data_IF_400245518368
#
_entry.id   IF_400245518368
#
_cell.length_a   1.000
_cell.length_b   1.000
_cell.length_c   1.000
_cell.angle_alpha   90.00
_cell.angle_beta   90.00
_cell.angle_gamma   90.00
#
_symmetry.space_group_name_H-M   'P 1'
#
loop_
_entity.id
_entity.type
_entity.pdbx_description
1 polymer ?
#
# COMPACT_ATOMS: atom_id res chain seq x y z
N UNK A 1 -7.53 13.00 48.98
CA UNK A 1 -6.33 12.70 47.84
C UNK A 1 -7.26 13.11 47.08
N UNK A 2 -7.28 13.83 45.90
CA UNK A 2 -7.85 14.16 44.92
C UNK A 2 -8.25 15.53 43.87
N UNK A 3 -6.12 15.29 43.81
CA UNK A 3 -5.59 17.00 42.90
C UNK A 3 -4.74 16.12 41.88
N UNK A 4 -4.30 15.29 42.20
CA UNK A 4 -3.16 14.12 41.36
C UNK A 4 -3.88 13.23 39.91
N UNK A 5 -5.24 13.29 40.00
CA UNK A 5 -6.37 12.50 38.90
C UNK A 5 -6.43 13.33 37.71
N UNK A 6 -6.73 14.87 38.15
CA UNK A 6 -7.22 15.88 37.42
C UNK A 6 -5.93 16.48 36.73
N UNK A 7 -4.81 16.93 37.72
CA UNK A 7 -3.62 16.99 36.42
C UNK A 7 -3.48 16.38 35.99
N UNK A 8 -2.89 15.38 35.81
CA UNK A 8 -2.61 13.68 35.28
C UNK A 8 -3.31 14.02 33.75
N UNK A 9 -5.04 13.79 34.35
CA UNK A 9 -5.64 14.55 32.82
C UNK A 9 -5.55 15.43 32.12
N UNK A 10 -4.91 16.43 32.49
CA UNK A 10 -5.39 17.79 31.96
C UNK A 10 -3.45 18.04 31.01
N UNK A 11 -2.76 17.10 31.96
CA UNK A 11 -1.39 17.00 30.92
C UNK A 11 -1.32 15.83 30.01
N UNK A 12 -2.21 14.95 30.04
CA UNK A 12 -2.68 13.63 29.15
C UNK A 12 -3.28 14.33 27.67
N UNK A 13 -4.05 15.51 28.09
CA UNK A 13 -5.11 16.20 27.13
C UNK A 13 -3.80 17.30 26.87
N UNK A 14 -2.88 18.15 27.03
CA UNK A 14 -2.01 18.37 26.86
C UNK A 14 -1.15 17.65 25.90
N UNK A 15 -0.43 16.57 25.99
CA UNK A 15 0.67 15.86 25.40
C UNK A 15 0.00 15.16 24.43
N UNK A 16 -1.52 14.87 24.52
CA UNK A 16 -2.48 14.36 23.11
C UNK A 16 -3.08 15.27 22.48
N UNK A 17 -2.38 16.65 22.41
CA UNK A 17 -2.60 17.55 20.89
C UNK A 17 -2.32 17.13 19.99
N UNK A 18 -3.09 16.49 19.06
CA UNK A 18 -2.19 15.87 17.61
C UNK A 18 -1.78 17.24 17.19
N UNK A 19 -0.55 16.87 17.12
CA UNK A 19 -0.38 17.69 15.41
C UNK A 19 -0.94 17.70 14.70
N UNK A 20 -0.88 18.73 14.23
CA UNK A 20 -1.81 18.58 12.78
C UNK A 20 -0.40 18.99 11.80
N UNK A 21 -0.29 17.72 11.69
CA UNK A 21 0.98 17.28 10.21
C UNK A 21 -0.08 17.22 9.22
N UNK A 22 0.49 18.07 8.34
CA UNK A 22 -0.31 18.35 6.62
C UNK A 22 0.07 16.85 5.86
N UNK A 23 -0.46 16.86 5.20
CA UNK A 23 -0.43 15.44 4.37
C UNK A 23 0.63 15.47 3.88
N UNK A 24 1.07 16.41 3.84
CA UNK A 24 2.55 15.99 2.82
C UNK A 24 3.47 16.13 3.89
N UNK A 25 3.52 16.36 5.52
CA UNK A 25 4.34 16.21 6.35
C UNK A 25 4.25 14.83 6.48
N UNK A 26 3.59 14.36 7.04
CA UNK A 26 3.08 12.56 6.68
C UNK A 26 3.66 11.97 5.65
N UNK A 27 3.39 12.31 4.43
CA UNK A 27 4.10 11.40 3.11
C UNK A 27 5.30 11.87 3.97
N UNK A 28 6.20 13.05 3.68
CA UNK A 28 7.73 13.56 4.08
C UNK A 28 8.37 12.44 5.06
N UNK A 29 8.23 12.69 5.81
CA UNK A 29 8.04 11.49 7.29
C UNK A 29 8.17 10.17 6.85
N UNK A 30 6.81 9.36 6.26
CA UNK A 30 6.95 7.80 6.18
C UNK A 30 8.26 7.61 4.62
N UNK A 31 7.95 8.48 3.95
CA UNK A 31 8.79 8.36 2.52
C UNK A 31 10.30 8.81 3.27
N UNK A 32 10.19 9.09 4.14
CA UNK A 32 12.34 8.97 4.96
C UNK A 32 12.90 9.99 4.03
N UNK A 33 13.25 10.70 3.37
CA UNK A 33 14.62 11.67 3.40
C UNK A 33 15.33 11.09 2.29
N UNK A 34 14.74 9.85 1.22
CA UNK A 34 15.87 9.20 0.91
C UNK A 34 15.19 9.18 -0.99
N UNK A 35 14.42 10.19 -1.33
CA UNK A 35 14.75 10.86 -2.74
C UNK A 35 15.38 11.73 -2.02
N UNK A 36 16.81 11.38 -2.65
CA UNK A 36 17.97 12.73 -3.11
C UNK A 36 17.48 13.54 -4.66
N UNK A 37 17.82 14.43 -4.39
CA UNK A 37 17.36 15.39 -5.23
C UNK A 37 17.12 14.62 -6.83
N UNK A 38 16.21 14.66 -7.34
CA UNK A 38 15.46 14.51 -8.72
C UNK A 38 16.42 15.02 -9.50
N UNK A 39 17.80 15.26 -9.50
CA UNK A 39 18.63 15.65 -10.36
C UNK A 39 18.81 14.76 -11.09
N UNK A 40 18.61 15.35 -12.44
CA UNK A 40 19.10 14.47 -13.50
C UNK A 40 18.37 12.86 -14.43
N UNK A 41 17.23 13.09 -14.03
CA UNK A 41 16.34 11.67 -15.10
C UNK A 41 16.14 12.23 -16.25
N UNK A 42 17.17 12.98 -16.87
CA UNK A 42 17.26 13.68 -18.18
C UNK A 42 17.52 12.41 -19.24
N UNK A 43 18.15 11.44 -18.91
CA UNK A 43 18.39 10.72 -19.91
C UNK A 43 18.73 9.12 -19.08
N UNK A 44 17.60 8.51 -18.93
CA UNK A 44 17.47 7.23 -19.62
C UNK A 44 17.65 6.19 -20.55
N UNK A 45 18.92 5.58 -20.72
CA UNK A 45 18.81 4.96 -22.21
C UNK A 45 17.74 4.16 -22.57
N UNK A 46 17.30 4.45 -23.68
CA UNK A 46 16.77 3.42 -24.40
C UNK A 46 16.77 1.92 -24.21
N UNK A 47 17.53 1.16 -23.80
CA UNK A 47 18.23 0.06 -23.36
C UNK A 47 17.36 0.06 -21.98
N UNK A 48 17.87 0.75 -21.11
CA UNK A 48 17.31 0.61 -19.57
C UNK A 48 15.94 1.02 -18.99
N UNK A 49 14.99 1.77 -20.10
CA UNK A 49 13.73 1.78 -20.34
C UNK A 49 13.09 0.64 -20.85
N UNK A 50 13.81 -0.06 -21.74
CA UNK A 50 13.13 -1.58 -22.18
C UNK A 50 13.12 -2.93 -21.18
N UNK A 51 14.44 -2.79 -20.80
CA UNK A 51 14.39 -3.52 -19.40
C UNK A 51 13.68 -3.18 -18.29
N UNK A 52 13.63 -2.35 -18.10
CA UNK A 52 12.38 -2.02 -16.90
C UNK A 52 10.96 -2.59 -17.38
N UNK A 53 10.21 -1.76 -18.57
CA UNK A 53 9.21 -2.34 -19.31
C UNK A 53 9.24 -4.12 -19.32
N UNK A 54 10.33 -4.54 -19.59
CA UNK A 54 10.28 -5.61 -19.49
C UNK A 54 9.93 -6.53 -18.58
N UNK A 55 10.92 -6.24 -17.48
CA UNK A 55 10.50 -6.45 -15.82
C UNK A 55 9.23 -6.24 -15.16
N UNK A 56 8.67 -5.26 -15.54
CA UNK A 56 6.88 -4.67 -15.15
C UNK A 56 6.64 -5.55 -15.43
N UNK A 57 6.56 -6.03 -16.67
CA UNK A 57 5.19 -6.95 -17.78
C UNK A 57 5.81 -8.48 -17.27
N UNK A 58 6.86 -8.61 -16.78
CA UNK A 58 6.92 -9.94 -16.40
C UNK A 58 6.17 -10.29 -14.83
N UNK A 59 6.32 -9.25 -14.10
CA UNK A 59 6.21 -9.33 -12.72
C UNK A 59 4.55 -8.92 -13.17
N UNK A 60 4.08 -8.61 -13.89
CA UNK A 60 2.10 -8.11 -13.56
C UNK A 60 1.61 -9.44 -14.61
N UNK A 61 2.03 -10.01 -15.32
CA UNK A 61 2.14 -11.55 -15.66
C UNK A 61 1.52 -12.45 -14.83
N UNK A 62 3.29 -12.68 -13.83
CA UNK A 62 3.07 -13.78 -12.73
C UNK A 62 1.03 -13.52 -11.79
N UNK A 63 1.37 -12.24 -11.53
CA UNK A 63 0.31 -11.47 -10.63
C UNK A 63 -0.87 -12.21 -11.46
N UNK A 64 -1.33 -11.62 -12.83
CA UNK A 64 -1.86 -11.97 -13.68
C UNK A 64 -2.63 -13.30 -13.48
N UNK A 65 -1.83 -14.54 -13.75
CA UNK A 65 -1.63 -16.21 -13.65
C UNK A 65 -2.10 -16.72 -12.66
N UNK A 66 -1.90 -15.77 -11.18
CA UNK A 66 -2.70 -16.18 -10.20
C UNK A 66 -3.64 -15.42 -10.30
N UNK A 67 -4.22 -14.75 -10.67
CA UNK A 67 -5.64 -14.31 -10.39
C UNK A 67 -6.43 -15.02 -11.17
N UNK A 68 -6.25 -15.31 -12.39
CA UNK A 68 -6.59 -16.04 -13.80
C UNK A 68 -7.23 -17.53 -12.55
N UNK A 69 -5.98 -18.26 -12.55
CA UNK A 69 -5.91 -19.76 -11.82
C UNK A 69 -6.87 -19.72 -10.42
N UNK A 70 -7.09 -18.55 -9.28
CA UNK A 70 -7.58 -18.68 -8.62
C UNK A 70 -9.11 -18.38 -9.18
N UNK A 71 -9.65 -17.55 -9.80
CA UNK A 71 -10.65 -17.01 -10.68
C UNK A 71 -11.43 -18.70 -10.92
N UNK A 72 -10.38 -19.21 -11.88
CA UNK A 72 -11.26 -20.45 -12.61
C UNK A 72 -11.47 -21.68 -11.23
N UNK A 73 -10.58 -22.01 -10.47
CA UNK A 73 -10.86 -22.73 -9.04
C UNK A 73 -12.26 -22.17 -8.39
N UNK A 74 -12.63 -20.63 -8.18
CA UNK A 74 -13.42 -20.42 -7.73
C UNK A 74 -15.07 -20.58 -9.10
N UNK A 75 -15.19 -20.59 -10.07
CA UNK A 75 -15.29 -20.63 -11.29
C UNK A 75 -16.29 -21.86 -10.88
N UNK A 76 -15.39 -23.22 -10.94
CA UNK A 76 -15.34 -24.74 -11.03
C UNK A 76 -16.64 -24.90 -9.71
N UNK A 77 -16.09 -24.17 -8.46
CA UNK A 77 -16.39 -24.73 -7.22
C UNK A 77 -18.26 -24.34 -7.04
N UNK A 78 -18.57 -22.72 -7.52
CA UNK A 78 -19.47 -22.35 -7.98
C UNK A 78 -20.45 -23.27 -8.70
N UNK A 79 -20.17 -23.55 -9.94
CA UNK A 79 -20.83 -24.34 -11.10
C UNK A 79 -21.06 -26.21 -10.37
N UNK A 80 -20.09 -26.50 -9.48
CA UNK A 80 -20.55 -27.67 -8.97
C UNK A 80 -21.65 -27.67 -7.92
N UNK A 81 -21.41 -26.59 -7.20
CA UNK A 81 -22.91 -26.20 -5.80
C UNK A 81 -23.85 -25.82 -6.50
N UNK A 82 -23.76 -25.30 -7.67
CA UNK A 82 -24.90 -24.95 -8.88
C UNK A 82 -25.88 -26.27 -9.20
N UNK A 83 -24.59 -26.61 -9.39
CA UNK A 83 -25.05 -28.38 -10.54
C UNK A 83 -25.56 -29.39 -9.47
N UNK A 84 -25.14 -29.37 -7.78
CA UNK A 84 -25.72 -29.96 -6.91
C UNK A 84 -27.03 -29.45 -6.51
N UNK A 85 -27.16 -28.28 -6.33
CA UNK A 85 -28.69 -27.87 -6.08
C UNK A 85 -29.91 -27.92 -7.31
N UNK A 86 -29.60 -27.90 -8.65
CA UNK A 86 -30.62 -28.08 -9.28
C UNK A 86 -30.89 -29.63 -9.85
N UNK A 87 -29.61 -30.56 -9.79
CA UNK A 87 -30.23 -32.18 -9.52
C UNK A 87 -30.43 -32.52 -7.91
#
# INVERSE_FOLDING_TARGET
MSFGSAIAAIVSQRNNRRKRTSQLERYAEKTGSKLGKLSDYDKLSKEELSKLGQKIKAENNKKRQRVIAFTAVIMIIVLSIFWYLMF
#
